data_IF_518498666703
#
_entry.id   IF_518498666703
#
_cell.length_a   1.000
_cell.length_b   1.000
_cell.length_c   1.000
_cell.angle_alpha   90.00
_cell.angle_beta   90.00
_cell.angle_gamma   90.00
#
_symmetry.space_group_name_H-M   'P 1'
#
loop_
_entity.id
_entity.type
_entity.pdbx_description
1 polymer ?
#
# COMPACT_ATOMS: atom_id res chain seq x y z
N UNK A 1 -2.50 -15.05 -16.34
CA UNK A 1 -3.90 -14.69 -16.82
C UNK A 1 -3.59 -15.47 -18.07
N UNK A 2 -4.66 -16.50 -18.48
CA UNK A 2 -5.14 -16.69 -19.17
C UNK A 2 -5.12 -15.83 -20.78
N UNK A 3 -4.29 -15.51 -21.76
CA UNK A 3 -4.42 -14.49 -22.74
C UNK A 3 -5.48 -14.81 -23.64
N UNK A 4 -6.11 -13.61 -23.59
CA UNK A 4 -7.42 -13.43 -24.44
C UNK A 4 -7.32 -14.04 -26.11
N UNK A 5 -8.00 -14.80 -26.51
CA UNK A 5 -8.41 -15.19 -27.76
C UNK A 5 -8.23 -14.12 -28.66
N UNK A 6 -8.77 -12.99 -28.61
CA UNK A 6 -9.53 -11.53 -29.66
C UNK A 6 -7.12 -11.10 -29.36
N UNK A 7 -6.66 -11.12 -30.10
CA UNK A 7 -5.45 -10.67 -31.09
C UNK A 7 -5.50 -8.88 -30.14
N UNK A 8 -6.23 -8.08 -30.24
CA UNK A 8 -6.59 -6.83 -29.58
C UNK A 8 -6.51 -6.29 -28.39
N UNK A 9 -7.25 -7.62 -27.73
CA UNK A 9 -7.94 -7.59 -26.16
C UNK A 9 -6.34 -7.73 -25.34
N UNK A 10 -5.63 -9.54 -26.15
CA UNK A 10 -4.55 -9.64 -25.67
C UNK A 10 -3.30 -8.79 -25.94
N UNK A 11 -2.89 -7.83 -27.04
CA UNK A 11 -2.14 -6.93 -26.89
C UNK A 11 -2.44 -5.38 -26.32
N UNK A 12 -3.60 -5.30 -25.54
CA UNK A 12 -3.83 -4.45 -24.38
C UNK A 12 -3.70 -5.22 -22.58
N UNK A 13 -3.66 -6.41 -22.72
CA UNK A 13 -3.37 -7.01 -21.36
C UNK A 13 -1.99 -6.86 -21.65
N UNK A 14 -0.67 -7.06 -22.70
CA UNK A 14 0.29 -6.74 -22.46
C UNK A 14 0.75 -5.70 -22.50
N UNK A 15 0.08 -4.34 -23.06
CA UNK A 15 0.75 -2.89 -22.67
C UNK A 15 0.05 -2.67 -21.03
N UNK A 16 -0.63 -3.46 -20.32
CA UNK A 16 -1.22 -3.01 -19.39
C UNK A 16 -0.82 -3.77 -18.18
N UNK A 17 -0.08 -5.10 -18.86
CA UNK A 17 0.67 -5.49 -18.10
C UNK A 17 1.61 -5.04 -16.93
N UNK A 18 2.35 -5.81 -15.81
CA UNK A 18 3.18 -5.64 -14.53
C UNK A 18 4.60 -5.39 -15.42
N UNK A 19 4.71 -5.77 -16.67
CA UNK A 19 5.85 -6.39 -17.43
C UNK A 19 6.66 -4.59 -17.24
N UNK A 20 8.12 -4.80 -17.65
CA UNK A 20 8.44 -3.27 -17.79
C UNK A 20 8.49 -2.90 -19.41
N UNK A 21 8.94 -1.30 -19.78
CA UNK A 21 8.12 -0.95 -20.65
C UNK A 21 8.99 -1.50 -21.98
N UNK A 22 10.72 -2.52 -21.85
CA UNK A 22 11.55 -3.06 -23.03
C UNK A 22 10.54 -4.24 -22.92
N UNK A 23 10.22 -4.68 -21.87
CA UNK A 23 9.79 -6.62 -22.06
C UNK A 23 8.39 -6.35 -23.30
N UNK A 24 7.62 -5.22 -22.47
CA UNK A 24 6.30 -4.74 -22.85
C UNK A 24 6.82 -4.94 -25.17
N UNK A 25 7.44 -3.85 -25.23
CA UNK A 25 8.15 -3.46 -26.35
C UNK A 25 8.35 -4.81 -27.30
N UNK A 26 8.90 -5.23 -26.64
CA UNK A 26 9.65 -6.54 -27.57
C UNK A 26 8.32 -7.86 -28.06
N UNK A 27 7.71 -7.73 -26.79
CA UNK A 27 6.62 -8.87 -26.81
C UNK A 27 5.34 -8.33 -27.68
N UNK A 28 5.10 -6.81 -27.87
CA UNK A 28 3.95 -5.81 -29.09
C UNK A 28 4.73 -6.36 -30.41
N UNK A 29 6.20 -6.24 -30.52
CA UNK A 29 7.10 -6.63 -31.84
C UNK A 29 7.12 -8.12 -32.06
N UNK A 30 7.31 -8.83 -31.28
CA UNK A 30 7.60 -10.52 -31.81
C UNK A 30 6.61 -11.08 -31.84
N UNK A 31 5.71 -10.73 -31.01
CA UNK A 31 4.27 -11.77 -30.97
C UNK A 31 3.56 -11.44 -31.35
N UNK A 32 3.30 -9.88 -31.28
CA UNK A 32 2.05 -9.31 -32.24
C UNK A 32 2.58 -8.18 -33.32
N UNK A 33 3.32 -8.78 -34.29
CA UNK A 33 4.06 -7.90 -34.65
C UNK A 33 4.17 -6.59 -35.18
N UNK A 34 3.55 -5.36 -34.15
CA UNK A 34 3.99 -4.02 -34.03
C UNK A 34 5.14 -3.81 -34.28
N UNK A 35 5.42 -2.64 -35.59
CA UNK A 35 6.45 -1.92 -35.20
C UNK A 35 6.23 -0.75 -34.47
N UNK A 36 7.32 -1.10 -33.74
CA UNK A 36 7.47 0.22 -32.54
C UNK A 36 8.43 1.36 -33.41
N UNK A 37 8.04 2.44 -33.27
CA UNK A 37 7.79 3.49 -33.80
C UNK A 37 8.38 4.44 -32.59
N UNK A 38 9.29 5.47 -32.95
CA UNK A 38 9.97 6.54 -31.92
C UNK A 38 9.05 6.73 -30.60
N UNK A 39 7.52 6.98 -31.47
CA UNK A 39 6.65 7.38 -30.76
C UNK A 39 5.71 6.89 -30.00
N UNK A 40 5.66 5.18 -30.82
CA UNK A 40 4.87 4.66 -30.01
C UNK A 40 6.31 3.66 -28.65
N UNK A 41 6.60 4.04 -28.91
CA UNK A 41 8.50 3.60 -27.85
C UNK A 41 8.49 4.77 -26.60
N UNK A 42 7.92 6.07 -26.63
CA UNK A 42 8.27 7.25 -26.07
C UNK A 42 6.76 7.01 -25.35
N UNK A 43 5.64 6.68 -25.43
CA UNK A 43 4.41 6.86 -25.19
C UNK A 43 4.14 5.37 -24.38
N UNK A 44 4.42 3.86 -24.51
CA UNK A 44 4.34 2.49 -23.32
C UNK A 44 5.55 3.28 -22.31
N UNK A 45 6.81 3.99 -22.19
CA UNK A 45 7.83 4.63 -21.38
C UNK A 45 7.32 5.59 -20.53
N UNK A 46 6.04 6.32 -21.37
CA UNK A 46 5.72 7.65 -19.94
C UNK A 46 4.47 6.67 -19.57
N UNK A 47 3.42 6.09 -20.17
CA UNK A 47 2.99 4.82 -19.47
C UNK A 47 3.69 4.05 -18.14
N UNK A 48 4.69 3.22 -18.17
CA UNK A 48 5.14 2.84 -17.19
C UNK A 48 5.80 3.11 -16.55
N UNK A 49 6.38 4.44 -16.37
CA UNK A 49 6.63 5.49 -16.11
C UNK A 49 5.40 6.45 -14.55
N UNK A 50 4.46 6.34 -15.31
CA UNK A 50 3.24 6.64 -14.34
C UNK A 50 2.91 5.86 -13.85
N UNK A 51 3.03 4.43 -14.01
CA UNK A 51 2.56 3.21 -13.24
C UNK A 51 3.36 3.14 -12.11
N UNK A 52 4.79 3.29 -12.24
CA UNK A 52 5.86 3.06 -11.16
C UNK A 52 5.59 4.27 -10.13
N UNK A 53 5.43 5.45 -10.65
CA UNK A 53 5.38 6.77 -9.79
C UNK A 53 4.19 6.71 -8.71
N UNK A 54 2.68 5.84 -9.25
CA UNK A 54 1.56 5.77 -8.77
C UNK A 54 1.64 4.60 -7.67
N UNK A 55 2.55 3.43 -7.74
CA UNK A 55 2.93 2.32 -7.06
C UNK A 55 3.67 2.54 -5.99
N UNK A 56 4.47 3.61 -6.29
CA UNK A 56 5.47 4.20 -5.10
C UNK A 56 4.47 4.86 -4.09
N UNK A 57 4.01 6.00 -4.88
CA UNK A 57 3.33 6.61 -3.70
C UNK A 57 2.30 5.95 -3.01
N UNK A 58 1.58 4.92 -3.54
CA UNK A 58 1.04 3.91 -2.95
C UNK A 58 1.98 2.62 -1.61
N UNK A 59 2.60 2.75 -1.98
CA UNK A 59 3.64 2.15 -1.29
C UNK A 59 4.33 3.05 0.21
N UNK A 60 4.71 4.40 -0.41
CA UNK A 60 4.94 5.29 0.81
C UNK A 60 3.53 5.79 1.71
N UNK A 61 2.54 5.78 1.23
CA UNK A 61 1.38 6.28 1.86
C UNK A 61 1.03 4.97 2.76
N UNK A 62 1.00 3.56 2.39
CA UNK A 62 0.76 2.09 3.25
C UNK A 62 2.09 2.30 4.17
N UNK A 63 3.02 2.98 4.03
CA UNK A 63 4.25 2.62 5.00
C UNK A 63 3.78 3.54 6.07
N UNK A 64 3.18 4.86 5.61
CA UNK A 64 2.78 5.93 6.72
C UNK A 64 1.76 5.64 7.49
N UNK A 65 0.87 4.90 7.15
CA UNK A 65 -0.44 4.49 7.78
C UNK A 65 0.13 3.59 8.22
N UNK A 66 0.96 2.33 7.97
CA UNK A 66 1.38 1.34 8.55
C UNK A 66 2.14 1.52 10.78
N UNK A 67 2.84 2.67 9.81
CA UNK A 67 3.52 3.45 11.40
C UNK A 67 3.27 4.34 12.33
N UNK A 68 1.69 4.67 11.86
CA UNK A 68 0.65 5.43 12.39
C UNK A 68 -0.05 4.26 13.06
N UNK A 69 -0.22 3.45 12.67
CA UNK A 69 -0.94 2.08 13.12
C UNK A 69 0.17 1.51 14.45
N UNK A 70 0.98 1.40 14.20
CA UNK A 70 1.83 0.50 15.00
C UNK A 70 2.71 1.88 16.08
N UNK A 71 2.07 2.46 15.69
CA UNK A 71 2.55 3.66 17.38
C UNK A 71 1.65 3.83 17.77
N UNK A 72 0.03 3.40 17.36
CA UNK A 72 -1.30 3.25 17.92
C UNK A 72 -1.28 2.49 18.77
N UNK A 73 -0.65 1.21 18.45
CA UNK A 73 -0.76 -0.22 19.12
C UNK A 73 -0.13 0.06 20.20
N UNK A 74 1.74 0.88 19.98
CA UNK A 74 2.32 1.19 21.31
C UNK A 74 2.05 1.58 21.82
N UNK A 75 0.94 2.67 21.85
CA UNK A 75 0.37 3.55 22.93
C UNK A 75 -0.79 2.61 23.64
N UNK A 76 -1.52 1.60 23.16
CA UNK A 76 -2.40 1.17 23.60
C UNK A 76 -1.89 -0.36 25.01
N UNK A 77 -0.69 -0.92 24.36
CA UNK A 77 -0.22 -1.44 25.00
C UNK A 77 0.27 -1.13 26.36
N UNK A 78 1.53 0.29 26.07
CA UNK A 78 1.16 0.83 27.33
C UNK A 78 0.53 1.75 28.07
N UNK A 79 -0.37 1.65 27.92
CA UNK A 79 -1.74 1.91 28.89
C UNK A 79 -1.84 0.74 29.06
N UNK A 80 -1.88 -0.69 28.77
CA UNK A 80 -2.63 -1.75 29.51
C UNK A 80 -1.17 -1.83 30.98
N UNK A 81 -0.21 -1.63 30.38
CA UNK A 81 0.83 -1.94 31.52
C UNK A 81 0.84 -1.08 32.59
N UNK A 82 0.32 0.16 31.99
CA UNK A 82 0.24 1.41 33.02
C UNK A 82 -0.79 1.10 34.26
N UNK A 83 -1.81 0.71 33.34
CA UNK A 83 -2.85 -0.05 34.02
C UNK A 83 -2.98 -1.04 35.13
N UNK A 84 -1.85 -1.84 34.66
CA UNK A 84 -1.50 -3.00 35.62
C UNK A 84 -0.98 -2.39 37.23
N UNK A 85 -0.35 -1.24 36.98
CA UNK A 85 0.47 -0.78 37.96
C UNK A 85 -0.41 0.33 38.90
N UNK A 86 -1.50 0.29 38.59
CA UNK A 86 -2.39 0.96 38.99
C UNK A 86 -2.28 2.64 38.95
N UNK A 87 -1.63 2.99 37.63
CA UNK A 87 -1.97 4.72 37.48
C UNK A 87 -3.09 5.22 37.31
N UNK A 88 -3.37 6.15 37.65
CA UNK A 88 -4.57 7.20 37.90
C UNK A 88 -5.04 7.23 36.27
N UNK A 89 -6.42 7.51 35.98
CA UNK A 89 -6.79 7.92 34.87
C UNK A 89 -6.66 9.52 34.69
N UNK A 90 -6.74 10.38 35.73
CA UNK A 90 -6.21 11.81 35.90
C UNK A 90 -4.72 12.03 35.46
N UNK A 91 -3.76 10.59 35.96
CA UNK A 91 -2.30 10.96 35.19
C UNK A 91 -2.25 10.12 34.38
N UNK A 92 -2.55 9.14 33.53
CA UNK A 92 -2.60 8.89 32.64
C UNK A 92 -3.03 10.16 31.32
N UNK A 93 -4.13 10.68 31.68
CA UNK A 93 -4.62 11.87 30.78
C UNK A 93 -3.40 12.82 30.60
N UNK A 94 -2.96 13.72 32.12
CA UNK A 94 -2.12 14.72 32.13
C UNK A 94 -0.44 14.12 31.40
N UNK A 95 0.06 13.00 31.33
CA UNK A 95 0.99 12.10 30.59
C UNK A 95 0.62 12.10 28.67
N UNK A 96 -0.28 12.72 28.22
CA UNK A 96 -0.80 12.95 27.13
C UNK A 96 -1.13 12.04 26.68
N UNK A 97 -2.11 11.16 27.01
CA UNK A 97 -3.15 10.46 26.29
C UNK A 97 -4.21 10.90 26.48
N UNK A 98 -5.11 9.89 25.00
CA UNK A 98 -6.57 10.42 25.09
C UNK A 98 -7.12 9.94 25.71
N UNK A 99 -8.42 9.98 25.98
CA UNK A 99 -9.78 9.57 26.52
C UNK A 99 -9.88 7.96 25.71
N UNK A 100 -9.90 8.45 24.33
CA UNK A 100 -10.33 7.01 23.52
C UNK A 100 -9.16 6.23 23.53
N UNK A 101 -8.41 6.55 23.85
CA UNK A 101 -6.90 5.46 23.85
C UNK A 101 -7.07 5.01 25.31
N UNK A 102 -7.53 5.65 26.07
CA UNK A 102 -7.57 4.83 27.67
C UNK A 102 -9.01 3.79 27.75
N UNK A 103 -9.80 4.44 27.01
CA UNK A 103 -11.49 3.48 26.86
C UNK A 103 -10.97 2.46 25.79
N UNK A 104 -9.90 2.30 24.87
CA UNK A 104 -10.03 1.34 23.70
C UNK A 104 -8.91 0.11 24.77
N UNK A 105 -7.83 0.74 25.44
CA UNK A 105 -7.30 -0.01 26.20
C UNK A 105 -8.04 -1.14 27.34
N UNK A 106 -8.74 -0.02 27.90
CA UNK A 106 -9.40 -0.51 29.16
C UNK A 106 -10.88 -1.79 28.40
N UNK A 107 -11.05 -1.45 27.04
CA UNK A 107 -11.87 -2.71 26.53
C UNK A 107 -11.37 -3.66 26.21
N UNK A 108 -9.87 -3.57 25.80
CA UNK A 108 -9.18 -5.05 25.30
C UNK A 108 -9.03 -5.58 26.27
N UNK A 109 -8.45 -4.56 27.77
CA UNK A 109 -8.36 -5.82 28.94
C UNK A 109 -9.58 -6.34 29.33
N UNK A 110 -10.46 -5.58 29.44
CA UNK A 110 -11.64 -6.88 30.00
C UNK A 110 -12.43 -7.53 28.65
N UNK A 111 -12.27 -7.50 27.56
CA UNK A 111 -12.34 -8.53 26.84
C UNK A 111 -11.17 -10.14 26.82
N UNK A 112 -10.18 -9.66 27.76
CA UNK A 112 -9.39 -10.86 27.76
C UNK A 112 -8.72 -11.67 29.03
N UNK A 113 -10.15 -10.66 29.88
CA UNK A 113 -10.65 -11.30 31.40
C UNK A 113 -11.04 -12.63 31.53
#
# INVERSE_FOLDING_TARGET
MKKSQNVLIAMLEELVSRKDASEKKRILADEYGMTMTAELERRIQIMCNWSESIRERERKDAKIEARKEARKEARIEALERMSRVNITREQILSMGYTEAEYEKAQSALYANA
#
